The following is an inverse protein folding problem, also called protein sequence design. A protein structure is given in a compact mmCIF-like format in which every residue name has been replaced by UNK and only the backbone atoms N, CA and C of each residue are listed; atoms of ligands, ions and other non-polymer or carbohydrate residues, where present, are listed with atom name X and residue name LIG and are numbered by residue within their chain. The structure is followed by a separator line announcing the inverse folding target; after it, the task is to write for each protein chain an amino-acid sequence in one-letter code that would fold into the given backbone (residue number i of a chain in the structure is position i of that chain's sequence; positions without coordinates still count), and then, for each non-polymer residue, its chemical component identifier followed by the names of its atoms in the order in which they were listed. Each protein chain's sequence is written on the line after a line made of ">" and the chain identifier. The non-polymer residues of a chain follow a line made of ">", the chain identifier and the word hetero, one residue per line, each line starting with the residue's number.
data_IF_769215403563
#
_entry.id   IF_769215403563
#
_cell.length_a   1.000
_cell.length_b   1.000
_cell.length_c   1.000
_cell.angle_alpha   90.00
_cell.angle_beta   90.00
_cell.angle_gamma   90.00
#
_symmetry.space_group_name_H-M   'P 1'
#
loop_
_entity.id
_entity.type
_entity.pdbx_description
1 polymer ?
#
# COMPACT_ATOMS: atom_id res chain seq x y z
N UNK A 1 -42.40 -8.49 15.58
CA UNK A 1 -41.25 -8.69 14.75
C UNK A 1 -41.08 -7.69 13.74
N UNK A 2 -39.92 -6.42 13.78
CA UNK A 2 -39.42 -5.82 13.39
C UNK A 2 -37.79 -5.56 12.82
N UNK A 3 -37.74 -6.21 11.87
CA UNK A 3 -36.65 -6.11 10.90
C UNK A 3 -35.82 -5.43 10.92
N UNK A 4 -35.19 -4.73 11.45
CA UNK A 4 -34.49 -3.26 11.52
C UNK A 4 -33.61 -3.56 9.76
N UNK A 5 -33.93 -2.73 8.91
CA UNK A 5 -32.89 -3.01 7.78
C UNK A 5 -31.82 -2.39 8.14
N UNK A 6 -30.66 -3.26 7.95
CA UNK A 6 -29.44 -2.65 8.03
C UNK A 6 -29.30 -1.95 7.07
N UNK A 7 -29.10 -0.53 7.15
CA UNK A 7 -28.78 0.22 5.74
C UNK A 7 -27.35 -0.25 5.15
N UNK A 8 -27.75 -0.46 3.89
CA UNK A 8 -26.11 -0.87 3.39
C UNK A 8 -25.37 0.48 3.38
N UNK A 9 -23.93 -0.17 3.75
CA UNK A 9 -22.98 0.80 3.75
C UNK A 9 -22.90 1.43 2.55
N UNK A 10 -22.52 2.65 2.19
CA UNK A 10 -21.98 3.12 1.03
C UNK A 10 -20.66 2.72 0.63
N UNK A 11 -21.09 2.04 -0.76
CA UNK A 11 -19.20 1.75 -0.90
C UNK A 11 -18.22 2.25 -1.04
N UNK A 12 -17.10 1.98 -0.15
CA UNK A 12 -16.17 2.94 -0.39
C UNK A 12 -15.36 3.36 -1.72
N UNK A 13 -14.97 4.92 -1.72
CA UNK A 13 -14.95 5.49 -2.35
C UNK A 13 -13.56 5.58 -2.83
N UNK A 14 -12.79 5.02 -4.04
CA UNK A 14 -11.65 5.26 -4.25
C UNK A 14 -11.41 6.95 -4.56
N UNK A 15 -9.61 6.56 -4.48
CA UNK A 15 -9.17 8.50 -4.40
C UNK A 15 -9.99 8.92 -5.81
N UNK A 16 -10.54 10.23 -5.45
CA UNK A 16 -10.54 11.43 -6.85
C UNK A 16 -9.34 11.22 -8.13
N UNK A 17 -9.59 10.71 -9.17
CA UNK A 17 -9.03 10.27 -10.35
C UNK A 17 -8.07 11.79 -10.39
N UNK A 18 -6.97 11.25 -10.68
CA UNK A 18 -6.02 11.82 -11.07
C UNK A 18 -5.41 13.93 -10.08
N UNK A 19 -5.65 13.45 -8.92
CA UNK A 19 -4.75 14.14 -8.08
C UNK A 19 -3.22 13.93 -7.08
N UNK A 20 -2.62 14.29 -7.02
CA UNK A 20 -1.57 14.16 -6.70
C UNK A 20 -1.46 14.49 -4.94
N UNK A 21 -0.94 12.98 -4.60
CA UNK A 21 -0.21 12.00 -3.46
C UNK A 21 0.84 12.90 -2.99
N UNK A 22 1.02 12.74 -1.50
CA UNK A 22 1.83 12.89 -1.27
C UNK A 22 2.46 11.73 -0.06
N UNK A 23 3.67 10.73 -0.41
CA UNK A 23 4.05 9.44 0.60
C UNK A 23 5.07 9.39 2.01
N UNK A 24 4.28 9.83 3.06
CA UNK A 24 4.56 10.40 4.21
C UNK A 24 4.45 9.21 5.24
N UNK A 25 5.74 8.14 5.08
CA UNK A 25 5.59 6.79 6.05
C UNK A 25 6.24 7.48 7.16
N UNK A 26 7.45 8.00 6.65
CA UNK A 26 8.33 8.42 8.34
C UNK A 26 8.06 9.59 9.12
N UNK A 27 6.26 9.47 8.76
CA UNK A 27 6.13 10.82 9.35
C UNK A 27 5.27 11.78 8.83
N UNK A 28 4.24 11.99 9.24
CA UNK A 28 2.73 13.13 8.71
C UNK A 28 3.23 14.48 8.85
N UNK A 29 3.33 15.38 7.51
CA UNK A 29 3.66 16.78 7.67
C UNK A 29 2.71 17.61 7.30
N UNK A 30 2.19 18.93 7.02
CA UNK A 30 1.32 19.43 6.40
C UNK A 30 1.77 19.23 4.87
N UNK A 31 1.07 18.92 3.80
CA UNK A 31 0.76 18.50 2.47
C UNK A 31 1.30 20.46 1.23
N UNK A 32 1.97 19.78 0.70
CA UNK A 32 2.46 20.99 -0.12
C UNK A 32 0.99 21.40 -1.17
N UNK A 33 1.03 22.62 -1.36
CA UNK A 33 -0.11 22.83 -1.95
C UNK A 33 -0.14 22.13 -3.65
N UNK A 34 -1.48 22.47 -3.47
CA UNK A 34 -1.61 21.10 -5.17
C UNK A 34 -1.62 19.42 -4.32
N UNK A 35 -1.21 19.11 -3.23
CA UNK A 35 -1.46 18.17 -2.79
C UNK A 35 -3.32 17.67 -2.12
N UNK A 36 -3.61 16.48 -2.91
CA UNK A 36 -5.47 16.06 -2.40
C UNK A 36 -4.92 15.03 -2.14
N UNK A 37 -3.90 14.24 -1.92
CA UNK A 37 -4.14 13.21 -0.73
C UNK A 37 -3.18 12.28 -0.17
N UNK A 38 -2.80 12.16 0.49
CA UNK A 38 -1.76 11.34 1.61
C UNK A 38 -1.63 9.79 1.27
N UNK A 39 -0.59 9.34 1.58
CA UNK A 39 -0.43 8.04 2.40
C UNK A 39 0.52 8.03 3.90
N UNK A 40 -0.16 7.31 4.70
CA UNK A 40 0.58 7.84 6.07
C UNK A 40 0.50 6.45 6.87
N UNK A 41 1.73 5.96 7.50
CA UNK A 41 1.61 4.95 8.28
C UNK A 41 0.51 4.72 9.14
N UNK A 42 0.29 3.17 9.74
CA UNK A 42 -1.15 3.54 10.38
C UNK A 42 -1.13 3.51 12.34
N UNK A 43 -0.21 3.91 12.02
CA UNK A 43 0.11 4.89 13.91
C UNK A 43 0.31 6.34 13.47
N UNK A 44 0.00 6.54 12.41
CA UNK A 44 -0.14 8.29 12.25
C UNK A 44 -1.49 8.73 12.11
N UNK A 45 -1.54 10.37 12.05
CA UNK A 45 -3.40 10.57 12.04
C UNK A 45 -3.67 10.88 10.23
N UNK A 46 -4.40 10.47 9.87
CA UNK A 46 -5.37 11.32 8.43
C UNK A 46 -5.17 13.04 8.00
N UNK A 47 -4.60 13.49 7.36
CA UNK A 47 -4.60 14.52 6.72
C UNK A 47 -5.62 15.46 6.98
N UNK A 48 -6.22 16.52 7.66
CA UNK A 48 -7.70 17.39 7.51
C UNK A 48 -8.40 17.82 6.35
N UNK A 49 -9.30 17.35 5.40
CA UNK A 49 -9.53 18.08 4.53
C UNK A 49 -8.87 17.22 3.23
N UNK A 50 -8.25 16.07 3.11
CA UNK A 50 -6.95 15.53 1.90
C UNK A 50 -7.52 14.31 2.20
N UNK A 51 -7.63 13.01 1.11
CA UNK A 51 -8.25 11.84 0.57
C UNK A 51 -6.76 11.42 1.84
N UNK A 52 -6.95 10.52 2.61
CA UNK A 52 -5.91 9.87 3.18
C UNK A 52 -5.63 8.46 3.73
N UNK A 53 -4.67 7.85 3.12
CA UNK A 53 -4.55 6.35 2.99
C UNK A 53 -4.12 6.16 3.85
N UNK A 54 -4.13 4.80 4.94
CA UNK A 54 -3.14 4.06 5.60
C UNK A 54 -2.85 3.11 5.21
N UNK A 55 -1.17 3.30 5.14
CA UNK A 55 -0.33 2.33 5.59
C UNK A 55 -0.32 1.24 6.03
N UNK A 56 -0.38 -0.14 6.09
CA UNK A 56 -0.28 -1.36 6.95
C UNK A 56 0.27 -2.24 5.66
N UNK A 57 1.71 -2.80 6.69
CA UNK A 57 2.12 -3.92 5.63
C UNK A 57 1.29 -5.02 6.38
N UNK A 58 0.99 -5.98 5.42
CA UNK A 58 -0.19 -7.30 5.31
C UNK A 58 0.55 -8.52 4.90
N UNK A 59 1.54 -8.81 4.42
CA UNK A 59 2.31 -10.04 4.04
C UNK A 59 3.88 -10.17 4.66
N UNK A 60 3.87 -9.14 5.43
CA UNK A 60 5.33 -9.49 6.30
C UNK A 60 4.82 -8.88 7.75
N UNK A 61 5.73 -8.97 8.88
CA UNK A 61 5.94 -8.41 10.37
C UNK A 61 6.23 -7.33 9.98
N UNK A 62 6.02 -6.09 10.93
CA UNK A 62 6.69 -4.85 10.80
C UNK A 62 7.85 -5.04 11.95
N UNK A 63 8.54 -4.08 12.03
CA UNK A 63 9.77 -4.20 13.16
C UNK A 63 9.44 -4.56 14.55
N UNK A 64 8.47 -3.34 14.82
CA UNK A 64 7.40 -2.72 16.34
C UNK A 64 6.62 -4.00 16.61
N UNK A 65 6.24 -4.95 16.08
CA UNK A 65 5.28 -6.62 16.03
C UNK A 65 6.39 -7.59 15.99
N UNK A 66 6.70 -7.93 15.37
CA UNK A 66 7.73 -9.05 14.97
C UNK A 66 8.41 -10.25 16.30
N UNK A 67 8.38 -9.77 17.15
CA UNK A 67 8.64 -10.48 18.03
C UNK A 67 7.11 -11.12 18.71
N UNK A 68 5.91 -10.39 18.59
CA UNK A 68 4.78 -10.95 19.25
C UNK A 68 4.41 -11.69 18.35
N UNK A 69 4.53 -11.61 16.57
CA UNK A 69 4.30 -13.06 15.71
C UNK A 69 5.11 -14.09 16.36
N UNK A 70 6.35 -13.99 16.19
CA UNK A 70 6.75 -15.00 16.80
C UNK A 70 6.73 -15.77 18.26
N UNK A 71 5.84 -15.14 18.77
CA UNK A 71 5.99 -15.70 20.48
C UNK A 71 4.60 -16.20 20.45
N UNK A 72 3.16 -15.39 19.87
CA UNK A 72 2.25 -15.84 19.76
C UNK A 72 1.32 -16.35 18.75
N UNK A 73 2.16 -16.16 17.66
CA UNK A 73 1.74 -16.76 15.85
C UNK A 73 2.77 -17.67 15.34
N UNK A 74 4.00 -18.10 15.74
CA UNK A 74 5.01 -18.72 15.38
C UNK A 74 4.77 -19.71 13.95
N UNK A 75 3.34 -19.94 13.61
CA UNK A 75 2.62 -20.82 12.94
C UNK A 75 2.00 -20.05 11.49
N UNK A 76 1.92 -18.80 12.05
CA UNK A 76 1.54 -17.90 11.02
C UNK A 76 3.16 -17.05 10.20
N UNK A 77 3.79 -17.38 10.59
CA UNK A 77 5.13 -17.19 9.75
C UNK A 77 5.66 -18.12 9.23
N UNK A 78 6.42 -17.32 8.01
CA UNK A 78 6.82 -18.59 6.94
C UNK A 78 8.67 -18.67 7.41
N UNK A 79 8.32 -20.41 7.51
CA UNK A 79 9.88 -20.92 7.59
C UNK A 79 10.62 -21.53 6.59
N UNK A 80 11.88 -21.05 6.33
CA UNK A 80 12.52 -21.93 5.28
C UNK A 80 14.08 -22.54 6.50
N UNK A 81 13.91 -23.96 6.28
CA UNK A 81 15.40 -24.93 7.08
C UNK A 81 14.75 -25.05 8.34
N UNK A 82 14.17 -24.92 8.69
CA UNK A 82 13.23 -24.87 10.09
C UNK A 82 13.79 -23.07 10.94
N UNK A 83 14.04 -22.48 10.33
CA UNK A 83 13.89 -20.60 10.61
C UNK A 83 12.78 -20.03 10.38
N UNK A 84 12.79 -19.12 10.80
CA UNK A 84 11.68 -17.85 10.28
C UNK A 84 12.23 -17.31 9.24
N UNK A 85 11.63 -17.03 7.94
CA UNK A 85 12.04 -16.75 6.97
C UNK A 85 11.99 -14.90 7.21
N UNK A 86 13.11 -14.65 7.35
CA UNK A 86 13.60 -13.13 7.05
C UNK A 86 13.38 -12.74 5.38
N UNK A 87 13.16 -11.22 5.03
CA UNK A 87 13.04 -10.79 4.01
C UNK A 87 14.66 -10.18 3.90
N UNK A 88 15.09 -10.93 2.54
CA UNK A 88 16.64 -10.19 2.02
C UNK A 88 16.78 -9.10 1.94
N UNK A 89 15.72 -8.17 1.58
CA UNK A 89 15.36 -6.42 1.49
C UNK A 89 15.29 -5.97 2.82
N UNK A 90 14.54 -6.50 3.73
CA UNK A 90 13.94 -5.90 4.86
C UNK A 90 14.29 -6.95 6.47
N UNK A 91 15.69 -6.89 6.43
CA UNK A 91 16.03 -8.06 7.53
C UNK A 91 15.53 -7.81 8.63
N UNK A 92 14.72 -6.96 9.55
CA UNK A 92 13.83 -7.10 10.69
C UNK A 92 12.71 -7.16 10.42
N UNK A 93 12.02 -7.89 8.77
CA UNK A 93 10.52 -8.29 8.61
C UNK A 93 10.59 -9.91 8.12
N UNK A 94 9.52 -10.75 8.64
CA UNK A 94 9.42 -11.97 8.65
C UNK A 94 8.19 -12.31 7.65
N UNK A 95 8.24 -13.22 6.57
CA UNK A 95 7.62 -13.39 5.61
C UNK A 95 6.15 -13.95 6.43
N UNK A 96 5.03 -13.25 6.10
CA UNK A 96 3.91 -13.87 6.63
C UNK A 96 3.69 -15.71 6.00
N UNK A 97 3.08 -16.71 6.41
CA UNK A 97 3.14 -18.10 5.90
C UNK A 97 1.10 -17.79 5.58
N UNK A 98 1.40 -18.21 4.03
CA UNK A 98 0.23 -17.72 3.84
C UNK A 98 -0.31 -18.55 3.14
N UNK A 99 0.19 -20.28 2.79
CA UNK A 99 0.43 -21.55 2.30
C UNK A 99 -1.50 -22.30 2.33
N UNK A 100 -2.11 -21.95 3.53
CA UNK A 100 -3.37 -22.03 4.09
C UNK A 100 -4.21 -21.43 4.34
N UNK A 101 -5.27 -21.48 3.77
CA UNK A 101 -7.01 -21.06 4.12
C UNK A 101 -7.17 -20.83 5.45
N UNK A 102 -6.53 -21.35 6.68
CA UNK A 102 -6.61 -21.14 7.71
C UNK A 102 -5.48 -20.24 8.44
N UNK A 103 -4.76 -20.30 7.78
CA UNK A 103 -3.53 -19.12 7.77
C UNK A 103 -4.17 -18.12 7.72
N UNK A 104 -4.52 -17.86 6.42
CA UNK A 104 -4.82 -16.29 5.24
C UNK A 104 -5.86 -16.13 6.55
N UNK A 105 -6.98 -16.88 6.76
CA UNK A 105 -7.67 -16.20 7.79
C UNK A 105 -7.39 -15.76 9.20
N UNK A 106 -6.65 -16.37 9.81
CA UNK A 106 -5.92 -15.91 11.00
C UNK A 106 -5.40 -14.99 10.94
N UNK A 107 -4.15 -14.72 9.92
CA UNK A 107 -3.55 -13.62 9.24
C UNK A 107 -4.10 -12.30 9.15
N UNK A 108 -5.44 -12.63 8.33
CA UNK A 108 -6.46 -11.46 7.95
C UNK A 108 -7.10 -11.09 9.65
N UNK A 109 -7.48 -11.89 10.09
CA UNK A 109 -8.31 -11.74 11.43
C UNK A 109 -7.12 -10.59 12.48
N UNK A 110 -5.63 -11.05 12.17
CA UNK A 110 -4.82 -10.01 13.55
C UNK A 110 -4.92 -8.95 12.78
N UNK A 111 -4.90 -8.64 10.98
CA UNK A 111 -4.63 -7.04 11.04
C UNK A 111 -5.84 -6.59 11.27
N UNK A 112 -7.59 -7.23 11.04
CA UNK A 112 -8.79 -6.22 11.23
C UNK A 112 -8.38 -4.77 12.91
N UNK A 113 -8.00 -5.49 13.49
CA UNK A 113 -7.69 -4.31 14.01
C UNK A 113 -7.07 -3.29 13.64
N UNK A 114 -5.97 -3.39 13.37
CA UNK A 114 -5.32 -2.06 12.53
C UNK A 114 -6.70 -1.64 11.36
N UNK A 115 -6.98 -2.38 10.91
CA UNK A 115 -8.04 -1.83 10.08
C UNK A 115 -9.00 -0.74 9.85
N UNK A 116 -9.55 -1.82 11.55
CA UNK A 116 -10.46 -0.72 12.06
C UNK A 116 -10.21 0.38 12.38
N UNK A 117 -8.86 0.79 13.08
CA UNK A 117 -8.52 1.54 13.92
C UNK A 117 -8.43 2.74 12.99
N UNK A 118 -7.52 2.59 11.67
CA UNK A 118 -7.45 3.11 10.20
C UNK A 118 -9.07 4.20 10.12
N UNK A 119 -10.14 2.74 10.25
CA UNK A 119 -11.12 3.44 9.66
C UNK A 119 -11.57 4.73 10.52
N UNK A 120 -11.56 4.14 11.92
CA UNK A 120 -12.20 4.85 13.44
C UNK A 120 -11.00 6.64 13.59
N UNK A 121 -10.15 5.98 12.80
CA UNK A 121 -9.07 7.67 13.02
C UNK A 121 -9.62 8.40 11.70
N UNK A 122 -10.05 8.07 10.87
CA UNK A 122 -10.69 9.06 9.48
C UNK A 122 -10.04 8.63 8.16
N UNK A 123 -9.39 7.61 8.05
CA UNK A 123 -8.56 7.53 6.86
C UNK A 123 -9.82 7.27 6.06
N UNK A 124 -9.61 7.55 4.65
CA UNK A 124 -10.54 7.14 3.61
C UNK A 124 -10.29 5.49 2.94
N UNK A 125 -9.16 5.17 2.83
CA UNK A 125 -8.76 3.67 2.42
C UNK A 125 -7.02 3.53 2.85
N UNK A 126 -6.99 2.07 2.62
CA UNK A 126 -5.75 1.04 3.29
C UNK A 126 -4.74 1.12 2.10
N UNK A 127 -3.29 0.98 2.15
CA UNK A 127 -2.61 0.56 1.31
C UNK A 127 -1.96 -0.71 1.85
N UNK A 128 -2.27 -2.02 0.97
CA UNK A 128 -1.48 -2.98 1.99
C UNK A 128 -0.28 -3.24 1.42
N UNK A 129 0.95 -3.57 2.28
CA UNK A 129 1.96 -3.35 1.44
C UNK A 129 2.89 -4.62 1.25
N UNK A 130 3.68 -5.29 1.02
CA UNK A 130 4.26 -6.53 0.69
C UNK A 130 3.70 -7.32 -0.25
N UNK A 131 3.21 -7.23 -0.84
CA UNK A 131 1.82 -7.87 -1.75
C UNK A 131 2.55 -8.77 -2.46
N UNK A 132 3.63 -8.87 -2.85
CA UNK A 132 4.85 -9.59 -3.96
C UNK A 132 5.65 -10.49 -2.92
N UNK A 133 5.71 -10.39 -1.70
CA UNK A 133 6.42 -11.48 -0.74
C UNK A 133 6.28 -12.78 -0.88
N UNK A 134 5.63 -13.04 -1.56
CA UNK A 134 5.63 -14.89 -2.19
C UNK A 134 6.64 -14.72 -3.78
N UNK A 135 7.29 -13.65 -3.85
CA UNK A 135 8.59 -13.45 -4.98
C UNK A 135 9.75 -14.49 -4.05
N UNK A 136 9.95 -13.72 -2.81
CA UNK A 136 10.91 -13.39 -1.90
C UNK A 136 10.79 -15.05 -0.93
N UNK A 137 10.24 -16.20 -1.40
CA UNK A 137 9.44 -16.96 -0.34
C UNK A 137 10.39 -18.29 -0.35
N UNK A 138 11.31 -18.79 -0.84
CA UNK A 138 12.17 -19.78 -1.31
C UNK A 138 11.06 -21.15 -2.12
N UNK A 139 9.94 -20.33 -3.12
CA UNK A 139 9.22 -20.62 -3.67
C UNK A 139 8.31 -21.85 -2.73
N UNK A 140 7.78 -21.32 -1.28
CA UNK A 140 7.01 -21.71 -0.63
C UNK A 140 6.11 -21.10 -0.72
N UNK A 141 5.41 -19.91 -1.43
CA UNK A 141 4.13 -19.25 -1.59
C UNK A 141 3.91 -18.99 -3.42
N UNK A 142 2.85 -18.55 -3.60
CA UNK A 142 2.49 -18.55 -4.94
C UNK A 142 1.61 -17.12 -5.04
N UNK A 143 1.93 -16.80 -6.09
CA UNK A 143 0.73 -15.21 -6.40
C UNK A 143 -0.88 -15.47 -5.93
N UNK A 144 -1.27 -16.74 -5.95
CA UNK A 144 -2.51 -17.11 -5.99
C UNK A 144 -3.05 -17.11 -4.14
N UNK A 145 -1.97 -17.66 -3.36
CA UNK A 145 -2.19 -17.60 -2.04
C UNK A 145 -1.93 -16.05 -1.74
N UNK A 146 -0.88 -14.80 -2.03
CA UNK A 146 -1.19 -13.75 -2.19
C UNK A 146 -2.59 -12.82 -2.59
N UNK A 147 -3.25 -13.26 -3.63
CA UNK A 147 -4.25 -13.30 -4.07
C UNK A 147 -5.75 -13.60 -3.32
N UNK A 148 -5.66 -15.00 -2.65
CA UNK A 148 -6.43 -15.24 -1.61
C UNK A 148 -6.18 -14.96 -0.22
N UNK A 149 -5.31 -14.27 0.14
CA UNK A 149 -5.62 -12.95 1.60
C UNK A 149 -5.62 -11.92 1.08
N UNK A 150 -5.38 -11.13 0.15
CA UNK A 150 -5.81 -9.92 -0.25
C UNK A 150 -7.61 -9.84 -0.30
N UNK A 151 -8.04 -10.59 -1.26
CA UNK A 151 -9.25 -10.92 -0.89
C UNK A 151 -10.30 -10.69 0.13
N UNK A 152 -9.39 -11.08 1.65
CA UNK A 152 -9.73 -11.21 2.42
C UNK A 152 -9.58 -9.94 3.07
N UNK A 153 -8.41 -9.10 2.62
CA UNK A 153 -8.22 -7.59 3.16
C UNK A 153 -9.19 -6.53 2.64
N UNK A 154 -9.35 -6.84 1.36
CA UNK A 154 -10.49 -6.20 0.67
C UNK A 154 -11.98 -5.88 1.40
N UNK A 155 -12.50 -7.61 1.45
CA UNK A 155 -13.30 -7.27 2.27
C UNK A 155 -13.66 -6.77 3.25
N UNK A 156 -12.79 -6.87 4.43
CA UNK A 156 -12.52 -6.05 5.47
C UNK A 156 -12.18 -4.98 5.66
N UNK A 157 -11.62 -4.36 4.45
CA UNK A 157 -11.83 -3.05 4.61
C UNK A 157 -13.21 -2.76 3.99
N UNK A 158 -13.29 -3.05 3.13
CA UNK A 158 -14.93 -2.77 2.10
C UNK A 158 -16.12 -2.39 3.34
N UNK A 159 -15.90 -3.78 4.16
CA UNK A 159 -16.77 -3.56 5.61
C UNK A 159 -16.51 -2.68 6.51
N UNK A 160 -15.58 -2.49 6.39
CA UNK A 160 -15.49 -0.88 7.29
C UNK A 160 -15.38 0.65 6.53
N UNK A 161 -15.90 0.29 5.61
CA UNK A 161 -15.90 2.11 4.35
C UNK A 161 -14.45 2.48 4.11
N UNK A 162 -13.64 1.39 3.81
CA UNK A 162 -12.07 1.83 3.29
C UNK A 162 -11.95 1.53 2.08
N UNK A 163 -11.38 2.22 1.26
CA UNK A 163 -11.69 1.44 -0.17
C UNK A 163 -9.82 1.11 0.02
N UNK A 164 -9.02 0.16 -0.59
CA UNK A 164 -7.92 -1.09 -0.74
C UNK A 164 -7.09 -0.54 -2.13
N UNK A 165 -6.11 -0.25 -1.64
CA UNK A 165 -4.76 -0.21 -2.88
C UNK A 165 -4.18 -1.36 -2.96
N UNK A 166 -4.20 -1.63 -4.05
CA UNK A 166 -2.80 -2.75 -4.75
C UNK A 166 -1.65 -2.05 -4.29
N UNK A 167 -0.67 -2.57 -4.06
CA UNK A 167 0.80 -2.11 -3.62
C UNK A 167 1.42 -2.99 -4.26
N UNK A 168 2.31 -2.17 -5.25
CA UNK A 168 3.59 -3.20 -6.34
C UNK A 168 2.49 -3.91 -6.98
N UNK A 169 3.63 -5.12 -7.54
CA UNK A 169 2.30 -6.26 -8.13
C UNK A 169 2.07 -6.08 -9.38
N UNK A 170 2.70 -5.36 -10.54
CA UNK A 170 1.80 -4.90 -11.86
C UNK A 170 1.58 -6.24 -12.62
N UNK A 171 2.63 -7.34 -12.21
CA UNK A 171 1.75 -9.01 -13.32
C UNK A 171 0.78 -8.97 -12.50
N UNK A 172 -0.01 -9.13 -11.54
CA UNK A 172 -1.20 -9.12 -11.20
C UNK A 172 -2.33 -8.60 -12.48
N UNK A 173 -2.02 -7.53 -12.92
CA UNK A 173 -2.97 -6.77 -14.06
C UNK A 173 -4.58 -6.96 -13.36
N UNK A 174 -5.34 -7.01 -14.32
CA UNK A 174 -6.20 -7.08 -14.03
C UNK A 174 -7.20 -7.95 -12.76
N UNK A 175 -5.94 -8.97 -12.40
CA UNK A 175 -6.61 -9.62 -11.38
C UNK A 175 -6.58 -9.17 -9.97
N UNK A 176 -5.58 -8.43 -9.75
CA UNK A 176 -5.60 -7.10 -8.48
C UNK A 176 -7.05 -6.37 -8.33
N UNK A 177 -7.49 -5.94 -9.20
CA UNK A 177 -9.01 -5.45 -9.26
C UNK A 177 -10.64 -6.83 -9.09
N UNK A 178 -9.72 -7.62 -10.13
CA UNK A 178 -11.46 -8.29 -10.46
C UNK A 178 -11.11 -9.78 -9.58
N UNK A 179 -10.42 -10.00 -8.96
CA UNK A 179 -10.32 -11.29 -8.22
C UNK A 179 -10.05 -10.98 -6.59
N UNK A 180 -9.49 -9.96 -6.81
CA UNK A 180 -8.55 -9.18 -4.62
C UNK A 180 -9.43 -8.51 -4.61
N UNK A 181 -9.98 -7.43 -5.18
CA UNK A 181 -10.93 -6.76 -5.09
C UNK A 181 -10.00 -5.23 -4.60
N UNK A 182 -9.30 -4.87 -4.91
CA UNK A 182 -8.92 -3.66 -4.81
C UNK A 182 -9.04 -2.53 -5.58
N UNK A 183 -9.46 -1.09 -5.41
CA UNK A 183 -10.09 -0.13 -5.71
C UNK A 183 -9.12 0.87 -6.30
N UNK A 184 -7.66 0.65 -6.02
CA UNK A 184 -6.36 1.52 -7.16
C UNK A 184 -5.32 0.85 -6.96
N UNK A 185 -4.49 1.53 -7.49
CA UNK A 185 -2.73 1.01 -7.79
C UNK A 185 -1.54 2.13 -6.38
N UNK A 186 -0.95 1.24 -5.61
CA UNK A 186 -0.15 2.27 -5.60
C UNK A 186 1.49 1.55 -6.05
N UNK A 187 1.95 2.02 -6.65
CA UNK A 187 3.04 1.60 -7.57
C UNK A 187 4.88 2.61 -6.83
N UNK A 188 5.56 1.94 -6.71
CA UNK A 188 6.95 2.18 -6.45
C UNK A 188 7.73 2.05 -7.70
N UNK A 189 8.25 2.86 -8.23
CA UNK A 189 9.30 2.89 -9.53
C UNK A 189 8.57 2.40 -10.67
N UNK A 190 7.47 2.61 -10.96
CA UNK A 190 7.15 2.10 -12.32
C UNK A 190 7.35 2.62 -13.65
N UNK A 191 8.33 3.81 -13.21
CA UNK A 191 9.20 4.74 -14.44
C UNK A 191 10.35 3.87 -14.42
N UNK A 192 10.62 3.62 -13.58
CA UNK A 192 12.19 3.05 -13.77
C UNK A 192 12.09 1.96 -13.74
N UNK A 193 11.33 0.90 -13.93
CA UNK A 193 11.15 -0.53 -14.47
C UNK A 193 10.21 -0.96 -15.64
N UNK A 194 9.83 0.60 -16.35
CA UNK A 194 9.17 0.42 -17.17
C UNK A 194 7.61 -0.30 -17.84
N UNK A 195 6.75 -0.17 -16.54
CA UNK A 195 6.26 -0.82 -15.67
C UNK A 195 5.00 -0.03 -15.64
N UNK A 196 4.67 1.44 -15.65
CA UNK A 196 3.84 2.38 -15.81
C UNK A 196 2.24 1.49 -16.44
N UNK A 197 2.84 1.50 -17.89
CA UNK A 197 1.62 0.99 -18.66
C UNK A 197 0.48 -0.27 -18.14
N UNK A 198 1.55 -0.99 -17.55
CA UNK A 198 0.85 -1.81 -16.68
C UNK A 198 -0.12 -2.09 -16.02
N UNK A 199 -0.26 -0.79 -14.63
CA UNK A 199 -0.97 -0.41 -13.95
C UNK A 199 -1.68 0.61 -14.92
N UNK A 200 -1.52 1.52 -15.22
CA UNK A 200 -2.66 2.47 -16.56
C UNK A 200 -3.51 1.74 -17.08
N UNK A 201 -3.40 0.94 -17.75
CA UNK A 201 -4.36 -0.18 -18.34
C UNK A 201 -5.44 -1.10 -17.72
N UNK A 202 -4.92 -0.91 -16.35
CA UNK A 202 -5.75 -1.56 -15.54
C UNK A 202 -6.59 -0.52 -14.51
N UNK A 203 -6.30 0.39 -14.01
CA UNK A 203 -6.38 1.65 -13.23
C UNK A 203 -6.88 2.84 -13.66
N UNK A 204 -6.20 3.20 -14.96
CA UNK A 204 -6.31 4.60 -15.45
C UNK A 204 -5.89 5.82 -14.92
N UNK A 205 -6.33 6.63 -14.26
CA UNK A 205 -6.03 7.70 -13.48
C UNK A 205 -6.05 7.17 -11.55
N UNK A 206 -6.29 5.91 -11.65
CA UNK A 206 -6.28 5.67 -10.10
C UNK A 206 -5.10 4.55 -9.71
N UNK A 207 -3.75 5.25 -10.24
CA UNK A 207 -2.42 4.91 -9.83
C UNK A 207 -2.00 5.91 -8.99
N UNK A 208 -1.31 5.70 -7.95
CA UNK A 208 -0.32 6.69 -7.24
C UNK A 208 1.27 5.90 -7.17
N UNK A 209 2.25 6.87 -8.11
CA UNK A 209 3.15 6.33 -8.34
C UNK A 209 4.47 6.90 -7.65
N UNK A 210 5.19 6.65 -6.61
CA UNK A 210 6.31 6.85 -6.38
C UNK A 210 7.64 6.17 -6.62
N UNK A 211 8.64 7.82 -7.37
CA UNK A 211 9.89 7.13 -7.88
C UNK A 211 10.79 7.99 -6.69
N UNK A 212 12.34 7.18 -6.94
CA UNK A 212 13.51 7.80 -5.37
C UNK A 212 14.24 8.57 -5.96
N UNK A 213 14.57 9.22 -5.43
CA UNK A 213 16.07 10.35 -5.51
C UNK A 213 17.22 9.39 -6.02
N UNK A 214 17.06 8.17 -5.62
CA UNK A 214 18.55 7.36 -5.44
C UNK A 214 18.42 6.52 -6.66
N UNK A 215 17.15 5.84 -7.47
CA UNK A 215 17.36 5.16 -8.35
C UNK A 215 16.60 6.12 -9.72
N UNK A 216 16.45 7.34 -9.85
CA UNK A 216 15.58 7.83 -10.84
C UNK A 216 15.93 7.71 -12.29
N UNK A 217 15.43 6.73 -13.22
CA UNK A 217 15.65 7.03 -14.16
C UNK A 217 15.77 7.96 -15.59
N UNK A 218 16.89 9.20 -15.23
CA UNK A 218 16.82 10.15 -16.00
C UNK A 218 16.41 11.63 -15.30
N UNK A 219 15.95 12.67 -15.61
CA UNK A 219 15.60 13.81 -15.23
C UNK A 219 13.85 13.54 -14.49
N UNK A 220 13.55 14.23 -13.62
CA UNK A 220 12.30 14.58 -13.03
C UNK A 220 10.93 15.35 -14.16
N UNK A 221 11.73 15.90 -14.55
CA UNK A 221 10.99 17.22 -15.90
C UNK A 221 10.44 16.13 -16.78
N UNK A 222 11.55 15.09 -17.39
CA UNK A 222 11.29 14.43 -18.87
C UNK A 222 10.31 13.19 -18.22
N UNK A 223 10.69 12.81 -17.02
CA UNK A 223 9.29 11.90 -16.60
C UNK A 223 8.05 12.29 -16.96
N UNK A 224 7.89 13.52 -15.97
CA UNK A 224 6.22 14.18 -15.79
C UNK A 224 6.39 14.62 -16.79
N UNK A 225 6.99 14.51 -18.37
CA UNK A 225 6.54 14.88 -20.01
C UNK A 225 6.30 13.90 -20.57
N UNK A 226 6.63 12.36 -19.83
CA UNK A 226 6.37 11.20 -20.47
C UNK A 226 4.46 10.69 -20.15
N UNK A 227 4.11 10.17 -21.24
CA UNK A 227 2.63 10.28 -21.57
C UNK A 227 2.26 8.98 -20.94
N UNK A 228 3.30 8.17 -20.45
CA UNK A 228 2.92 6.52 -19.95
C UNK A 228 3.02 7.09 -18.54
N UNK A 229 3.62 8.38 -18.02
CA UNK A 229 4.02 8.27 -16.55
C UNK A 229 2.46 8.23 -16.17
N UNK A 230 1.99 7.81 -14.81
CA UNK A 230 0.83 8.48 -14.23
C UNK A 230 0.22 10.03 -13.89
N UNK A 231 -0.42 10.22 -13.62
CA UNK A 231 -0.79 11.59 -13.10
C UNK A 231 0.21 11.71 -11.80
N UNK A 232 -0.60 10.93 -11.06
CA UNK A 232 -0.42 10.97 -9.49
C UNK A 232 1.51 10.52 -9.05
N UNK A 233 2.17 10.85 -10.16
CA UNK A 233 3.96 10.53 -9.97
C UNK A 233 4.44 11.32 -8.95
N UNK A 234 5.04 10.64 -8.07
CA UNK A 234 5.74 11.95 -6.97
C UNK A 234 7.15 11.17 -7.51
N UNK A 235 8.53 12.22 -6.53
CA UNK A 235 10.01 11.75 -6.00
C UNK A 235 9.87 12.13 -4.97
N UNK A 236 10.33 11.54 -4.36
CA UNK A 236 10.82 11.05 -2.80
C UNK A 236 12.02 10.59 -2.46
N UNK A 237 12.39 10.81 -1.25
CA UNK A 237 13.73 10.14 -0.71
C UNK A 237 13.11 9.05 -0.58
N UNK A 238 14.18 7.96 -0.25
CA UNK A 238 13.66 6.41 -0.57
C UNK A 238 13.70 6.41 1.29
N UNK A 239 14.20 7.19 1.81
CA UNK A 239 13.39 7.15 3.76
C UNK A 239 12.20 7.59 4.32
N UNK A 240 11.83 8.27 3.16
CA UNK A 240 10.48 8.59 3.25
C UNK A 240 10.04 9.76 4.42
N UNK A 241 11.26 10.70 4.80
CA UNK A 241 11.83 11.70 6.09
C UNK A 241 10.68 12.39 5.61
N UNK A 242 10.92 12.98 6.90
CA UNK A 242 9.93 14.58 7.06
C UNK A 242 11.11 16.21 6.73
N UNK A 243 10.41 17.31 6.45
CA UNK A 243 11.00 18.57 5.96
C UNK A 243 11.87 18.83 7.00
N UNK A 244 11.88 18.52 8.30
CA UNK A 244 13.12 18.42 9.08
C UNK A 244 14.18 17.98 8.77
N UNK A 245 13.92 17.22 8.11
CA UNK A 245 15.40 16.20 7.70
C UNK A 245 16.35 16.63 6.62
N UNK A 246 17.39 17.08 6.86
CA UNK A 246 18.37 17.81 5.35
C UNK A 246 18.22 16.49 3.87
N UNK A 247 17.88 15.70 4.17
CA UNK A 247 17.56 14.31 3.04
C UNK A 247 16.31 13.97 2.81
N UNK A 248 15.41 14.96 3.10
CA UNK A 248 13.88 15.44 2.74
C UNK A 248 13.89 15.53 0.86
N UNK A 249 13.02 15.13 0.36
CA UNK A 249 12.93 15.06 -0.82
C UNK A 249 11.34 15.17 -1.56
N UNK A 250 10.63 16.07 -2.01
CA UNK A 250 8.98 16.03 -2.39
C UNK A 250 9.39 16.86 -3.90
N UNK A 251 8.99 15.73 -4.79
CA UNK A 251 8.06 16.83 -5.98
C UNK A 251 6.81 16.27 -6.56
N UNK A 252 6.21 16.71 -6.98
CA UNK A 252 4.92 16.26 -7.88
C UNK A 252 4.90 16.46 -9.28
N UNK A 253 4.34 15.69 -10.30
CA UNK A 253 4.23 16.06 -11.56
C UNK A 253 2.90 16.96 -11.52
N UNK A 254 2.98 17.35 -11.74
CA UNK A 254 2.09 18.83 -12.23
C UNK A 254 1.86 19.98 -10.58
N UNK A 255 2.75 19.56 -9.94
CA UNK A 255 3.06 20.40 -8.97
C UNK A 255 4.61 21.22 -9.50
N UNK A 256 3.96 22.83 -9.96
CA UNK A 256 5.55 23.24 -10.20
C UNK A 256 5.65 24.27 -8.82
N UNK A 257 6.70 24.10 -8.09
CA UNK A 257 6.91 24.60 -6.56
C UNK A 257 6.90 26.33 -7.27
N UNK A 258 5.88 26.81 -6.69
CA UNK A 258 5.84 28.24 -6.91
C UNK A 258 7.03 29.03 -5.84
N UNK A 259 7.92 29.95 -7.35
CA UNK A 259 8.76 30.81 -7.06
C UNK A 259 8.73 31.61 -5.56
#
# INVERSE_FOLDING_TARGET
>A
MQRSTVDAATPPQAPPAGIVFDYQLGGGYAPAAGVGGVVRDSTDEPAEGLYSVCYVNGFQTQPADRDDWLDEHPDLVLHSDGEPLVDENWPDELILDTSTADKRQRIAARLADTLDRCASAGFDAIEIDNLDSYTRSDGRLGQDDAVALATLYAQQAHAAGLAIGQKNSAELGARGRDDAGFDFAVAEECHRWNECALYTEVWGELVIDIEYTDDLRGDFDDLCADPQVPASTILRDRDLTTPSDPGYRFAACGITEAE
#
